data_IF_142561890732
#
_entry.id   IF_142561890732
#
_cell.length_a   1.000
_cell.length_b   1.000
_cell.length_c   1.000
_cell.angle_alpha   90.00
_cell.angle_beta   90.00
_cell.angle_gamma   90.00
#
_symmetry.space_group_name_H-M   'P 1'
#
loop_
_entity.id
_entity.type
_entity.pdbx_description
1 polymer ?
#
# COMPACT_ATOMS: atom_id res chain seq x y z
N UNK A 1 -47.16 -9.15 -18.65
CA UNK A 1 -47.25 -9.59 -17.42
C UNK A 1 -46.05 -10.60 -16.78
N UNK A 2 -46.19 -11.90 -17.08
CA UNK A 2 -45.23 -12.73 -17.27
C UNK A 2 -43.31 -12.46 -17.60
N UNK A 3 -43.55 -11.71 -18.51
CA UNK A 3 -42.22 -10.65 -19.12
C UNK A 3 -41.47 -10.03 -18.34
N UNK A 4 -42.61 -9.51 -17.58
CA UNK A 4 -41.91 -8.47 -16.56
C UNK A 4 -41.33 -8.93 -14.89
N UNK A 5 -42.22 -9.47 -14.57
CA UNK A 5 -42.00 -10.69 -13.39
C UNK A 5 -40.41 -11.51 -13.70
N UNK A 6 -40.59 -12.70 -15.05
CA UNK A 6 -39.13 -13.31 -15.47
C UNK A 6 -38.49 -12.27 -15.10
N UNK A 7 -37.70 -11.71 -15.80
CA UNK A 7 -36.96 -10.78 -15.62
C UNK A 7 -36.80 -9.61 -14.28
N UNK A 8 -37.36 -9.41 -13.71
CA UNK A 8 -37.72 -9.28 -11.99
C UNK A 8 -36.65 -9.78 -11.32
N UNK A 9 -37.09 -11.17 -11.49
CA UNK A 9 -36.43 -12.42 -10.67
C UNK A 9 -35.58 -12.89 -11.28
N UNK A 10 -34.94 -12.74 -12.33
CA UNK A 10 -33.74 -12.77 -13.01
C UNK A 10 -32.44 -11.57 -12.05
N UNK A 11 -33.11 -10.69 -12.25
CA UNK A 11 -32.16 -9.47 -11.53
C UNK A 11 -32.11 -9.86 -10.15
N UNK A 12 -33.26 -10.22 -9.47
CA UNK A 12 -32.87 -10.86 -7.71
C UNK A 12 -31.81 -11.49 -7.90
N UNK A 13 -32.04 -13.04 -8.91
CA UNK A 13 -31.33 -13.72 -8.88
C UNK A 13 -29.32 -13.91 -8.95
N UNK A 14 -28.94 -12.70 -10.21
CA UNK A 14 -27.90 -11.77 -10.40
C UNK A 14 -27.59 -11.47 -9.54
N UNK A 15 -28.15 -10.66 -8.58
CA UNK A 15 -27.22 -9.97 -7.27
C UNK A 15 -27.37 -10.63 -6.48
N UNK A 16 -28.05 -11.90 -5.94
CA UNK A 16 -27.98 -12.48 -4.81
C UNK A 16 -26.35 -13.47 -5.33
N UNK A 17 -26.85 -14.13 -6.41
CA UNK A 17 -25.70 -15.47 -7.12
C UNK A 17 -24.30 -15.20 -7.54
N UNK A 18 -24.33 -13.88 -8.42
CA UNK A 18 -23.14 -12.92 -8.90
C UNK A 18 -22.55 -12.07 -8.28
N UNK A 19 -23.38 -10.88 -8.06
CA UNK A 19 -22.81 -9.57 -7.86
C UNK A 19 -22.26 -9.80 -6.24
N UNK A 20 -23.38 -10.38 -5.24
CA UNK A 20 -22.88 -9.97 -4.00
C UNK A 20 -21.57 -10.96 -3.93
N UNK A 21 -21.54 -12.47 -4.20
CA UNK A 21 -19.85 -13.26 -4.19
C UNK A 21 -19.14 -12.45 -4.63
N UNK A 22 -19.00 -11.65 -6.16
CA UNK A 22 -18.21 -11.08 -6.62
C UNK A 22 -18.00 -9.86 -5.71
N UNK A 23 -18.82 -8.89 -5.03
CA UNK A 23 -18.18 -7.73 -3.86
C UNK A 23 -17.82 -8.76 -2.58
N UNK A 24 -18.00 -9.54 -2.26
CA UNK A 24 -17.47 -10.40 -1.21
C UNK A 24 -15.75 -10.93 -1.76
N UNK A 25 -15.47 -10.88 -2.72
CA UNK A 25 -14.42 -11.40 -3.59
C UNK A 25 -13.38 -10.29 -3.91
N UNK A 26 -13.81 -9.24 -3.95
CA UNK A 26 -13.34 -7.41 -4.10
C UNK A 26 -13.00 -7.60 -2.68
N UNK A 27 -13.84 -7.02 -1.42
CA UNK A 27 -13.72 -7.02 -0.38
C UNK A 27 -12.49 -7.84 0.61
N UNK A 28 -12.18 -9.22 0.05
CA UNK A 28 -10.63 -9.77 0.47
C UNK A 28 -9.46 -9.64 -0.59
N UNK A 29 -9.62 -8.98 -1.81
CA UNK A 29 -8.62 -8.31 -2.61
C UNK A 29 -8.40 -7.46 -2.10
N UNK A 30 -9.39 -6.68 -1.30
CA UNK A 30 -8.68 -5.53 -1.39
C UNK A 30 -8.21 -5.52 0.42
N UNK A 31 -8.27 -6.40 1.12
CA UNK A 31 -7.65 -6.38 2.34
C UNK A 31 -6.59 -7.46 2.23
N UNK A 32 -6.22 -7.86 1.42
CA UNK A 32 -5.02 -8.77 0.66
C UNK A 32 -4.01 -7.29 0.19
N UNK A 33 -4.22 -6.49 -0.39
CA UNK A 33 -3.79 -5.00 -0.61
C UNK A 33 -3.17 -4.52 0.65
N UNK A 34 -4.56 -4.14 1.22
CA UNK A 34 -3.78 -3.79 2.55
C UNK A 34 -2.75 -4.23 3.27
N UNK A 35 -2.99 -5.86 3.49
CA UNK A 35 -1.87 -6.70 3.97
C UNK A 35 -0.14 -6.71 3.55
N UNK A 36 -0.53 -6.53 1.98
CA UNK A 36 0.74 -6.26 1.01
C UNK A 36 1.63 -5.10 1.31
N UNK A 37 0.79 -3.86 1.36
CA UNK A 37 0.80 -2.38 1.35
C UNK A 37 1.66 -2.54 2.61
N UNK A 38 1.27 -3.18 3.86
CA UNK A 38 1.94 -2.90 5.44
C UNK A 38 2.75 -3.22 5.84
N UNK A 39 3.16 -4.57 4.58
CA UNK A 39 4.54 -5.41 5.25
C UNK A 39 5.85 -4.55 4.13
N UNK A 40 5.03 -3.85 2.83
CA UNK A 40 5.74 -3.09 2.30
C UNK A 40 6.27 -1.97 3.33
N UNK A 41 5.20 -1.03 3.43
CA UNK A 41 5.64 -0.05 4.68
C UNK A 41 6.73 -0.13 5.49
N UNK A 42 6.14 -1.83 6.17
CA UNK A 42 6.81 -2.17 7.25
C UNK A 42 8.89 -2.19 6.94
N UNK A 43 8.57 -2.65 5.84
CA UNK A 43 9.96 -3.20 4.79
C UNK A 43 10.95 -1.71 4.31
N UNK A 44 10.36 -1.08 3.96
CA UNK A 44 10.36 0.44 3.62
C UNK A 44 10.87 1.43 4.93
N UNK A 45 10.36 0.94 6.03
CA UNK A 45 10.91 1.49 7.57
C UNK A 45 11.95 1.05 7.66
N UNK A 46 12.48 -0.55 7.29
CA UNK A 46 13.76 -0.81 7.75
C UNK A 46 14.86 -0.29 6.66
N UNK A 47 14.50 -0.40 5.98
CA UNK A 47 15.30 0.15 4.83
C UNK A 47 16.07 1.22 4.78
N UNK A 48 15.10 2.38 4.95
CA UNK A 48 15.26 3.75 4.78
C UNK A 48 16.02 4.16 6.55
N UNK A 49 15.59 3.26 7.55
CA UNK A 49 16.50 3.43 8.67
C UNK A 49 17.82 2.67 8.38
N UNK A 50 17.65 2.08 7.79
CA UNK A 50 19.56 1.56 7.31
C UNK A 50 19.98 2.56 6.74
N UNK A 51 19.70 3.22 5.49
CA UNK A 51 19.90 4.79 4.97
C UNK A 51 20.29 5.77 5.95
N UNK A 52 19.01 6.03 6.64
CA UNK A 52 19.73 6.89 7.56
C UNK A 52 21.15 6.72 8.12
N UNK A 53 21.24 5.60 9.39
CA UNK A 53 22.50 5.38 9.97
C UNK A 53 23.42 5.16 9.06
N UNK A 54 23.43 5.02 7.41
CA UNK A 54 24.70 5.45 6.72
C UNK A 54 24.97 6.51 6.85
N UNK A 55 24.11 7.50 6.25
CA UNK A 55 24.09 9.05 6.37
C UNK A 55 24.59 9.59 7.46
N UNK A 56 24.48 9.19 8.57
CA UNK A 56 24.56 9.47 9.83
C UNK A 56 26.36 9.54 9.99
N UNK A 57 26.59 7.87 9.85
CA UNK A 57 28.20 7.64 9.61
C UNK A 57 28.88 8.57 8.69
N UNK A 58 28.47 8.91 7.63
CA UNK A 58 29.16 9.43 6.34
C UNK A 58 29.15 10.80 6.50
N UNK A 59 28.42 11.21 7.64
CA UNK A 59 28.40 12.61 8.00
C UNK A 59 29.48 13.03 9.09
N UNK A 60 30.08 11.99 9.64
CA UNK A 60 31.12 11.90 10.96
C UNK A 60 32.35 12.16 9.93
N UNK A 61 32.37 11.76 8.97
CA UNK A 61 33.38 11.30 7.77
C UNK A 61 34.26 12.54 8.02
N UNK A 62 35.46 12.66 7.89
CA UNK A 62 36.53 13.76 7.25
C UNK A 62 36.17 13.90 5.69
N UNK A 63 36.17 12.96 4.90
CA UNK A 63 35.56 12.78 3.22
C UNK A 63 34.76 12.89 2.86
N UNK A 64 33.49 12.22 3.57
CA UNK A 64 32.39 11.82 3.28
C UNK A 64 30.88 12.94 3.58
N UNK A 65 31.17 13.65 4.20
CA UNK A 65 30.01 14.69 4.90
C UNK A 65 28.99 14.96 3.90
N UNK A 66 28.98 15.43 2.62
CA UNK A 66 28.54 15.50 1.50
C UNK A 66 27.47 14.81 1.68
N UNK A 67 27.77 14.07 1.59
CA UNK A 67 27.40 12.59 0.89
C UNK A 67 26.01 12.09 1.82
N UNK A 68 26.83 12.40 3.55
CA UNK A 68 26.07 12.31 4.46
C UNK A 68 24.61 12.92 4.68
N UNK A 69 25.07 14.15 4.20
CA UNK A 69 23.88 15.47 4.27
C UNK A 69 23.02 15.22 3.51
N UNK A 70 23.37 14.89 2.43
CA UNK A 70 22.71 14.25 0.64
C UNK A 70 21.76 12.91 1.41
N UNK A 71 22.14 12.28 2.04
CA UNK A 71 21.76 10.29 2.33
C UNK A 71 20.02 11.00 3.38
N UNK A 72 20.89 12.10 4.24
CA UNK A 72 19.46 12.42 5.38
C UNK A 72 18.73 12.96 4.94
N UNK A 73 18.87 14.07 3.84
CA UNK A 73 17.97 14.70 2.91
C UNK A 73 16.98 13.64 2.48
N UNK A 74 17.18 12.92 1.26
CA UNK A 74 16.62 12.11 0.64
C UNK A 74 15.88 10.73 1.42
N UNK A 75 16.21 10.25 2.79
CA UNK A 75 15.27 9.72 3.65
C UNK A 75 14.32 11.01 4.43
N UNK A 76 14.81 11.58 4.95
CA UNK A 76 13.88 12.19 5.90
C UNK A 76 12.56 13.07 4.61
N UNK A 77 12.63 13.42 3.65
CA UNK A 77 11.24 13.70 2.33
C UNK A 77 10.61 12.45 1.71
N UNK A 78 11.21 11.17 2.23
CA UNK A 78 10.53 10.46 1.47
C UNK A 78 9.56 9.84 2.60
N UNK A 79 9.92 9.58 3.89
CA UNK A 79 9.30 9.04 4.95
C UNK A 79 8.27 9.46 4.88
N UNK A 80 8.02 10.78 5.37
CA UNK A 80 7.07 11.75 5.49
C UNK A 80 5.73 11.53 4.42
N UNK A 81 6.34 10.69 3.14
CA UNK A 81 4.73 10.64 2.22
C UNK A 81 5.02 9.19 2.15
N UNK A 82 5.34 7.94 2.98
CA UNK A 82 5.29 6.68 2.86
C UNK A 82 4.33 6.29 3.85
N UNK A 83 3.86 7.67 5.13
CA UNK A 83 2.93 7.01 6.48
C UNK A 83 1.73 7.38 5.98
N UNK A 84 1.40 8.08 4.95
CA UNK A 84 0.46 8.16 4.36
C UNK A 84 -0.29 6.96 3.71
#
# INVERSE_FOLDING_TARGET
MEQSYRSTISIYKSILEQFNPALENLVYLGNNYLRAFHALSEAAEVYFKAIQKIGEQALQSSTSQMLGKFLLLTVSGRWVNLKC
#
